data_IF_391059380592
#
_entry.id   IF_391059380592
#
_cell.length_a   1.000
_cell.length_b   1.000
_cell.length_c   1.000
_cell.angle_alpha   90.00
_cell.angle_beta   90.00
_cell.angle_gamma   90.00
#
_symmetry.space_group_name_H-M   'P 1'
#
loop_
_entity.id
_entity.type
_entity.pdbx_description
1 polymer ?
#
# COMPACT_ATOMS: atom_id res chain seq x y z
N UNK A 1 27.39 13.73 23.02
CA UNK A 1 26.33 14.77 23.78
C UNK A 1 25.50 15.34 22.05
N UNK A 2 24.58 14.89 21.76
CA UNK A 2 24.06 15.47 20.64
C UNK A 2 23.18 14.34 20.15
N UNK A 3 21.87 14.12 20.66
CA UNK A 3 20.57 13.20 20.92
C UNK A 3 20.21 13.37 19.13
N UNK A 4 20.15 11.94 19.02
CA UNK A 4 19.38 11.60 17.56
C UNK A 4 17.93 11.97 17.56
N UNK A 5 17.69 13.10 17.10
CA UNK A 5 16.10 13.39 17.07
C UNK A 5 15.67 13.09 16.03
N UNK A 6 15.17 11.73 16.04
CA UNK A 6 14.45 10.91 14.97
C UNK A 6 13.53 10.27 15.50
N UNK A 7 12.64 10.07 16.65
CA UNK A 7 11.57 10.16 16.64
C UNK A 7 10.31 10.95 16.57
N UNK A 8 10.25 12.45 16.09
CA UNK A 8 9.61 12.85 16.00
C UNK A 8 8.95 13.35 14.56
N UNK A 9 10.13 13.04 13.50
CA UNK A 9 9.98 13.36 12.20
C UNK A 9 8.95 11.82 11.81
N UNK A 10 9.09 10.75 12.23
CA UNK A 10 8.98 9.58 11.93
C UNK A 10 7.19 9.55 12.21
N UNK A 11 6.74 10.08 13.42
CA UNK A 11 5.53 10.25 14.33
C UNK A 11 4.84 11.16 13.35
N UNK A 12 5.14 12.48 13.14
CA UNK A 12 4.63 13.35 11.99
C UNK A 12 4.50 12.78 10.46
N UNK A 13 5.60 12.20 10.16
CA UNK A 13 5.19 10.97 9.06
C UNK A 13 4.18 10.22 9.10
N UNK A 14 3.93 9.82 9.65
CA UNK A 14 2.91 9.07 10.25
C UNK A 14 1.23 8.97 10.29
N UNK A 15 1.37 10.09 11.29
CA UNK A 15 -0.30 11.13 11.14
C UNK A 15 -0.56 11.95 9.50
N UNK A 16 0.76 12.11 8.64
CA UNK A 16 0.40 12.13 7.22
C UNK A 16 -0.21 11.90 6.82
N UNK A 17 -1.51 12.50 6.04
CA UNK A 17 -2.34 11.90 4.63
C UNK A 17 -1.11 11.61 3.52
N UNK A 18 -0.42 11.91 3.47
CA UNK A 18 0.45 10.46 2.15
C UNK A 18 1.12 9.62 2.80
N UNK A 19 1.25 9.31 4.21
CA UNK A 19 1.43 8.07 4.76
C UNK A 19 0.26 7.16 5.09
N UNK A 20 -0.91 7.89 5.42
CA UNK A 20 -2.36 7.07 5.34
C UNK A 20 -2.29 6.78 4.10
N UNK A 21 -2.77 7.29 3.29
CA UNK A 21 -2.47 6.65 1.81
C UNK A 21 -1.76 6.14 1.44
N UNK A 22 -0.25 5.84 1.65
CA UNK A 22 -0.03 4.19 1.21
C UNK A 22 0.24 3.37 1.97
N UNK A 23 -0.69 3.70 3.21
CA UNK A 23 -0.84 2.37 4.04
C UNK A 23 -2.10 1.75 2.89
N UNK A 24 -3.10 2.75 2.55
CA UNK A 24 -4.40 2.10 2.46
C UNK A 24 -4.33 1.48 1.07
N UNK A 25 -3.20 1.79 0.05
CA UNK A 25 -3.05 1.63 -1.47
C UNK A 25 -2.18 0.14 -1.24
N UNK A 26 -1.07 -0.04 -0.16
CA UNK A 26 -0.73 -1.12 -0.01
C UNK A 26 -1.55 -2.14 0.93
N UNK A 27 -2.52 -1.89 1.35
CA UNK A 27 -3.13 -2.65 2.18
C UNK A 27 -4.63 -3.37 1.28
N UNK A 28 -4.75 -2.26 -0.04
CA UNK A 28 -5.54 -2.90 -1.30
C UNK A 28 -4.36 -3.71 -2.12
N UNK A 29 -3.29 -3.60 -2.14
CA UNK A 29 -2.47 -4.87 -3.00
C UNK A 29 -2.27 -5.79 -1.96
N UNK A 30 -1.99 -6.07 -0.79
CA UNK A 30 -2.06 -7.39 -0.42
C UNK A 30 -3.82 -7.63 -0.09
N UNK A 31 -5.06 -6.94 -0.49
CA UNK A 31 -6.48 -7.81 -0.69
C UNK A 31 -6.15 -8.67 -2.24
N UNK A 32 -5.48 -7.63 -3.23
CA UNK A 32 -5.72 -8.27 -4.17
C UNK A 32 -4.78 -8.96 -4.55
N UNK A 33 -3.36 -9.57 -3.84
CA UNK A 33 -2.85 -10.31 -4.06
C UNK A 33 -3.60 -11.81 -3.51
N UNK A 34 -4.66 -11.45 -2.57
CA UNK A 34 -5.04 -12.67 -1.74
C UNK A 34 -6.18 -13.05 -2.95
N UNK A 35 -6.84 -12.11 -3.40
CA UNK A 35 -7.72 -12.75 -4.27
C UNK A 35 -7.51 -13.39 -5.30
N UNK A 36 -6.03 -13.12 -5.93
CA UNK A 36 -5.84 -13.76 -7.38
C UNK A 36 -5.09 -14.90 -6.63
N UNK A 37 -4.61 -14.76 -5.63
CA UNK A 37 -3.67 -16.57 -5.06
C UNK A 37 -4.87 -17.52 -4.94
N UNK A 38 -5.91 -17.22 -4.00
CA UNK A 38 -7.25 -17.78 -3.87
C UNK A 38 -7.71 -18.66 -5.41
N UNK A 39 -7.85 -17.36 -6.69
CA UNK A 39 -8.47 -18.02 -7.78
C UNK A 39 -7.63 -18.84 -8.53
N UNK A 40 -5.87 -18.91 -8.34
CA UNK A 40 -5.34 -19.61 -8.89
C UNK A 40 -4.79 -21.21 -8.34
N UNK A 41 -5.26 -20.70 -6.67
CA UNK A 41 -5.09 -21.94 -6.17
C UNK A 41 -3.43 -22.08 -5.77
N UNK A 42 -3.00 -21.20 -5.63
CA UNK A 42 -1.52 -20.96 -5.26
C UNK A 42 -1.31 -20.05 -4.82
N UNK A 43 -0.15 -19.29 -4.15
CA UNK A 43 0.03 -17.74 -3.78
C UNK A 43 1.35 -17.16 -4.77
N UNK A 44 -0.08 -16.20 -5.40
CA UNK A 44 0.99 -15.42 -6.83
C UNK A 44 2.23 -14.65 -6.87
N UNK A 45 2.22 -14.54 -5.40
CA UNK A 45 3.19 -13.15 -4.72
C UNK A 45 3.00 -12.04 -4.68
N UNK A 46 4.03 -10.99 -4.06
CA UNK A 46 3.90 -9.98 -3.89
C UNK A 46 4.05 -9.18 -5.03
N UNK A 47 4.93 -9.47 -5.98
CA UNK A 47 5.70 -8.55 -7.04
C UNK A 47 4.99 -8.67 -8.73
N UNK A 48 4.02 -10.00 -8.42
CA UNK A 48 3.13 -10.09 -9.46
C UNK A 48 1.88 -9.51 -9.11
N UNK A 49 1.69 -9.38 -8.04
CA UNK A 49 0.49 -8.98 -7.13
C UNK A 49 0.17 -7.45 -7.49
N UNK A 50 1.22 -6.43 -7.39
CA UNK A 50 1.44 -5.73 -7.14
C UNK A 50 1.72 -4.94 -8.37
N UNK A 51 2.45 -5.65 -9.80
CA UNK A 51 2.43 -5.16 -10.83
C UNK A 51 1.05 -5.25 -11.86
N UNK A 52 0.31 -6.18 -11.55
CA UNK A 52 -1.23 -5.99 -12.05
C UNK A 52 -2.07 -5.08 -11.47
N UNK A 53 -2.08 -4.87 -9.90
CA UNK A 53 -2.95 -3.79 -9.44
C UNK A 53 -2.61 -2.43 -9.99
N UNK A 54 -1.10 -2.14 -9.94
CA UNK A 54 -0.30 -0.51 -10.47
C UNK A 54 -0.88 -0.34 -12.16
N UNK A 55 -0.95 -1.83 -13.05
CA UNK A 55 -1.51 -1.83 -14.18
C UNK A 55 -2.94 -1.66 -14.50
N UNK A 56 -3.68 -2.25 -14.04
CA UNK A 56 -5.39 -2.73 -14.30
C UNK A 56 -6.29 -2.25 -12.97
N UNK A 57 -5.76 -1.85 -12.10
CA UNK A 57 -6.69 -1.71 -10.57
C UNK A 57 -6.13 0.50 -9.91
N UNK A 58 -5.13 0.48 -9.67
CA UNK A 58 -4.23 1.45 -8.72
C UNK A 58 -5.44 2.90 -9.65
N UNK A 59 -5.31 3.16 -11.06
CA UNK A 59 -6.32 4.11 -11.56
C UNK A 59 -7.65 4.15 -11.09
N UNK A 60 -8.72 3.32 -10.99
CA UNK A 60 -9.82 3.29 -10.77
C UNK A 60 -9.80 3.36 -9.28
N UNK A 61 -8.97 2.64 -8.35
CA UNK A 61 -8.81 2.77 -7.08
C UNK A 61 -8.99 3.94 -6.60
N UNK A 62 -8.05 4.87 -6.89
CA UNK A 62 -7.56 6.34 -6.62
C UNK A 62 -8.69 7.46 -6.95
N UNK A 63 -9.47 7.10 -7.81
CA UNK A 63 -10.51 7.90 -8.04
C UNK A 63 -11.79 7.63 -7.30
N UNK A 64 -11.98 6.24 -6.71
CA UNK A 64 -13.12 5.95 -5.94
C UNK A 64 -12.81 6.37 -3.98
N UNK A 65 -11.51 6.32 -3.62
CA UNK A 65 -10.51 7.21 -2.50
C UNK A 65 -10.42 8.55 -2.56
N UNK A 66 -11.05 9.32 -3.28
CA UNK A 66 -10.40 10.53 -3.61
C UNK A 66 -10.62 11.15 -1.68
N UNK A 67 -9.51 12.54 -1.74
CA UNK A 67 -9.21 13.26 -0.49
C UNK A 67 -10.09 14.35 -0.55
#
# INVERSE_FOLDING_TARGET
MGDKQTGSDDTLLEKSSLYQRYLAERDEILRHKWLESEKEGHDIGFERALVDWVLNHRSKWRKKNPH
#
